data_IF_974028626685
#
_entry.id   IF_974028626685
#
_cell.length_a   1.000
_cell.length_b   1.000
_cell.length_c   1.000
_cell.angle_alpha   90.00
_cell.angle_beta   90.00
_cell.angle_gamma   90.00
#
_symmetry.space_group_name_H-M   'P 1'
#
loop_
_entity.id
_entity.type
_entity.pdbx_description
1 polymer ?
#
# COMPACT_ATOMS: atom_id res chain seq x y z
N UNK A 1 -20.44 -8.43 17.42
CA UNK A 1 -18.94 -8.06 17.74
C UNK A 1 -17.74 -9.12 17.60
N UNK A 2 -18.47 -10.22 18.07
CA UNK A 2 -17.71 -11.61 17.44
C UNK A 2 -17.93 -12.03 16.07
N UNK A 3 -19.11 -11.91 15.29
CA UNK A 3 -19.36 -11.57 14.10
C UNK A 3 -18.71 -10.86 13.48
N UNK A 4 -18.45 -9.23 13.25
CA UNK A 4 -17.61 -8.93 12.73
C UNK A 4 -16.27 -8.60 12.89
N UNK A 5 -15.43 -9.63 13.84
CA UNK A 5 -14.54 -9.93 13.59
C UNK A 5 -13.96 -11.13 13.09
N UNK A 6 -15.08 -12.18 12.93
CA UNK A 6 -14.87 -13.41 11.92
C UNK A 6 -15.20 -13.05 10.93
N UNK A 7 -15.96 -11.75 10.11
CA UNK A 7 -15.69 -11.40 8.62
C UNK A 7 -14.44 -10.71 8.79
N UNK A 8 -13.81 -9.94 9.46
CA UNK A 8 -12.64 -9.35 8.94
C UNK A 8 -11.65 -10.90 9.18
N UNK A 9 -11.84 -11.78 10.11
CA UNK A 9 -10.52 -12.69 10.04
C UNK A 9 -10.76 -13.92 8.52
N UNK A 10 -11.96 -14.15 8.30
CA UNK A 10 -12.53 -14.54 6.60
C UNK A 10 -12.12 -13.82 5.55
N UNK A 11 -10.88 -12.92 5.59
CA UNK A 11 -10.50 -11.71 4.72
C UNK A 11 -9.09 -12.27 4.08
N UNK A 12 -9.49 -11.84 2.48
CA UNK A 12 -7.80 -12.34 1.66
C UNK A 12 -6.91 -12.85 2.28
N UNK A 13 -6.60 -13.62 1.42
CA UNK A 13 -5.12 -14.12 1.94
C UNK A 13 -3.90 -13.29 1.38
N UNK A 14 -3.43 -13.54 2.64
CA UNK A 14 -2.33 -12.45 2.64
C UNK A 14 -0.74 -13.00 2.29
N UNK A 15 0.01 -12.32 1.59
CA UNK A 15 1.71 -12.89 1.42
C UNK A 15 2.82 -11.87 2.30
N UNK A 16 3.39 -12.53 2.89
CA UNK A 16 4.67 -12.00 3.80
C UNK A 16 6.11 -11.87 2.80
N UNK A 17 6.53 -11.19 2.42
CA UNK A 17 7.81 -10.83 1.84
C UNK A 17 8.69 -10.20 2.77
N UNK A 18 9.84 -10.97 2.87
CA UNK A 18 10.83 -10.46 3.98
C UNK A 18 11.73 -10.21 3.05
N UNK A 19 11.75 -9.25 2.32
CA UNK A 19 13.01 -8.60 1.68
C UNK A 19 12.71 -6.67 1.05
N UNK A 20 13.66 -6.43 1.08
CA UNK A 20 13.27 -4.99 -0.08
C UNK A 20 13.11 -5.79 -1.69
N UNK A 21 12.26 -4.67 -2.10
CA UNK A 21 12.31 -5.19 -3.67
C UNK A 21 13.00 -3.76 -4.49
N UNK A 22 13.39 -4.77 -5.34
CA UNK A 22 14.78 -3.99 -6.44
C UNK A 22 13.98 -3.80 -7.76
N UNK A 23 15.01 -2.72 -8.22
CA UNK A 23 14.46 -2.65 -10.52
C UNK A 23 13.82 -3.88 -10.70
N UNK A 24 13.25 -4.28 -11.23
CA UNK A 24 12.82 -5.60 -11.87
C UNK A 24 12.07 -6.40 -11.68
N UNK A 25 12.16 -6.07 -10.24
CA UNK A 25 11.14 -6.98 -9.54
C UNK A 25 10.10 -6.77 -9.30
N UNK A 26 8.70 -7.85 -9.31
CA UNK A 26 7.52 -7.47 -9.20
C UNK A 26 6.80 -8.61 -8.24
N UNK A 27 6.09 -8.37 -7.39
CA UNK A 27 5.41 -8.92 -6.80
C UNK A 27 3.67 -8.71 -7.17
N UNK A 28 3.02 -9.85 -7.39
CA UNK A 28 1.85 -9.75 -7.88
C UNK A 28 1.05 -10.45 -6.88
N UNK A 29 -1.01 -10.50 -6.16
CA UNK A 29 -1.16 -11.55 -5.30
C UNK A 29 -2.67 -10.49 -5.42
N UNK A 30 -3.56 -11.64 -5.01
CA UNK A 30 -4.53 -11.47 -5.34
C UNK A 30 -5.91 -11.23 -4.02
N UNK A 31 -4.79 -11.06 -2.84
CA UNK A 31 -4.93 -10.51 -1.78
C UNK A 31 -4.39 -9.03 -1.04
N UNK A 32 -3.86 -9.34 0.25
CA UNK A 32 -3.19 -8.58 0.51
C UNK A 32 -1.41 -8.91 0.52
N UNK A 33 -0.29 -7.64 0.19
CA UNK A 33 0.46 -7.73 0.69
C UNK A 33 1.18 -7.48 1.30
N UNK A 34 2.12 -8.07 2.27
CA UNK A 34 3.11 -7.45 3.27
C UNK A 34 4.73 -6.83 3.36
N UNK A 35 5.42 -6.50 3.14
CA UNK A 35 6.71 -6.47 2.86
C UNK A 35 7.26 -5.66 4.14
N UNK A 36 8.62 -6.87 4.13
CA UNK A 36 9.32 -6.78 5.48
C UNK A 36 10.71 -5.96 4.75
N UNK A 37 10.70 -4.34 4.59
CA UNK A 37 11.87 -4.07 3.73
C UNK A 37 11.14 -2.97 2.71
N UNK A 38 11.90 -2.29 1.40
CA UNK A 38 11.82 -1.13 0.85
C UNK A 38 11.26 -1.65 -0.59
N UNK A 39 10.56 -0.90 -0.96
CA UNK A 39 10.06 -0.98 -2.38
C UNK A 39 10.63 0.08 -3.40
N UNK A 40 12.05 -0.17 -3.82
CA UNK A 40 12.79 0.90 -4.61
C UNK A 40 12.54 1.00 -6.32
N UNK A 41 12.95 2.37 -6.38
CA UNK A 41 12.68 2.74 -8.03
C UNK A 41 12.55 1.69 -8.55
N UNK A 42 11.60 1.21 -9.51
CA UNK A 42 11.81 -0.05 -10.77
C UNK A 42 11.24 -1.51 -10.20
N UNK A 43 10.92 -1.34 -8.42
CA UNK A 43 10.51 -2.52 -8.46
C UNK A 43 8.94 -1.53 -8.12
N UNK A 44 7.47 -3.17 -8.69
CA UNK A 44 6.10 -2.84 -9.02
C UNK A 44 5.59 -3.80 -7.82
N UNK A 45 4.44 -3.55 -7.22
CA UNK A 45 3.66 -4.46 -5.76
C UNK A 45 2.28 -4.30 -6.72
N UNK A 46 1.39 -5.58 -7.11
CA UNK A 46 0.30 -5.31 -7.42
C UNK A 46 -0.90 -6.63 -6.67
N UNK A 47 -1.91 -6.16 -5.55
CA UNK A 47 -2.29 -6.61 -4.45
C UNK A 47 -3.54 -6.60 -5.02
N UNK A 48 -4.60 -7.27 -4.69
CA UNK A 48 -6.14 -7.45 -4.54
C UNK A 48 -6.68 -6.57 -3.65
N UNK A 49 -6.33 -6.83 -2.46
CA UNK A 49 -6.18 -6.20 -1.06
C UNK A 49 -5.50 -5.01 -0.44
N UNK A 50 -5.15 -4.98 0.17
CA UNK A 50 -4.04 -3.97 0.96
C UNK A 50 -2.60 -4.40 0.72
N UNK A 51 -1.73 -3.50 0.68
CA UNK A 51 -0.19 -3.22 0.67
C UNK A 51 0.14 -2.38 2.18
N UNK A 52 1.12 -3.14 2.50
CA UNK A 52 1.58 -2.88 3.66
C UNK A 52 3.43 -2.73 3.75
N UNK A 53 3.67 -1.58 3.56
CA UNK A 53 5.41 -1.66 3.78
C UNK A 53 6.12 -1.33 4.50
N UNK A 54 6.57 -2.12 5.50
CA UNK A 54 7.37 -1.97 6.58
C UNK A 54 8.87 -1.18 6.41
N UNK A 55 8.67 -0.45 5.41
CA UNK A 55 9.67 1.21 5.16
C UNK A 55 9.18 2.07 4.45
N UNK A 56 10.23 1.97 3.20
CA UNK A 56 9.83 3.18 2.40
C UNK A 56 9.56 2.57 0.75
N UNK A 57 8.22 3.47 0.39
CA UNK A 57 7.75 2.65 -0.76
C UNK A 57 8.05 3.93 -1.89
N UNK A 58 9.25 3.54 -2.84
CA UNK A 58 9.64 4.67 -3.91
C UNK A 58 9.35 4.19 -5.32
N UNK A 59 8.77 2.67 -5.58
CA UNK A 59 8.62 2.02 -6.58
C UNK A 59 7.13 2.37 -7.03
N UNK A 60 6.39 1.73 -7.49
CA UNK A 60 5.01 1.54 -8.30
C UNK A 60 4.22 0.34 -7.09
N UNK A 61 3.10 0.79 -6.95
CA UNK A 61 2.14 -0.27 -6.11
C UNK A 61 0.76 0.18 -6.55
N UNK A 62 -0.10 -1.06 -6.49
CA UNK A 62 -1.19 -1.00 -7.00
C UNK A 62 -2.18 -1.48 -6.00
N UNK A 63 -2.90 -1.11 -4.99
CA UNK A 63 -3.72 -2.15 -4.12
C UNK A 63 -5.01 -1.70 -4.55
N UNK A 64 -6.06 -3.22 -4.25
CA UNK A 64 -6.82 -2.96 -4.98
C UNK A 64 -7.69 -3.53 -6.23
N UNK A 65 -6.59 -3.94 -6.75
CA UNK A 65 -6.54 -3.90 -8.27
C UNK A 65 -7.60 -4.94 -8.98
N UNK A 66 -8.29 -5.62 -8.02
CA UNK A 66 -9.47 -6.29 -8.77
C UNK A 66 -10.68 -5.80 -8.29
N UNK A 67 -10.76 -4.28 -8.23
CA UNK A 67 -11.96 -3.90 -7.78
C UNK A 67 -12.03 -3.29 -6.06
N UNK A 68 -11.58 -3.52 -5.81
CA UNK A 68 -11.23 -3.10 -3.64
C UNK A 68 -11.15 -1.55 -4.18
N UNK A 69 -11.95 -1.05 -3.77
CA UNK A 69 -12.12 0.70 -3.02
C UNK A 69 -11.77 1.02 -1.78
N UNK A 70 -12.01 0.15 -1.33
CA UNK A 70 -11.66 -0.15 0.22
C UNK A 70 -10.13 -0.65 0.40
N UNK A 71 -9.30 -0.97 -0.55
CA UNK A 71 -8.02 -0.99 -0.41
C UNK A 71 -7.12 0.02 0.13
N UNK A 72 -5.71 -0.51 1.25
CA UNK A 72 -5.22 1.27 1.31
C UNK A 72 -3.84 0.62 1.07
N UNK A 73 -2.78 1.75 0.99
CA UNK A 73 -1.31 1.35 1.09
C UNK A 73 -1.14 1.96 2.22
N UNK A 74 -0.33 1.62 2.93
CA UNK A 74 0.37 2.12 3.75
C UNK A 74 2.01 2.00 4.02
N UNK A 75 2.77 2.67 4.19
CA UNK A 75 4.34 2.53 4.21
C UNK A 75 4.85 3.56 5.90
N UNK A 76 6.11 3.46 6.09
CA UNK A 76 6.57 4.63 6.96
C UNK A 76 7.07 5.29 6.26
N UNK A 77 7.40 5.48 4.60
CA UNK A 77 7.99 6.76 3.98
C UNK A 77 7.08 6.52 2.66
N UNK A 78 6.14 7.19 2.33
CA UNK A 78 5.27 7.06 1.16
C UNK A 78 5.83 8.33 0.25
N UNK A 79 6.58 7.46 -0.68
CA UNK A 79 7.03 8.24 -2.00
C UNK A 79 7.42 7.77 -3.25
N UNK A 80 5.99 6.89 -3.55
CA UNK A 80 5.98 5.82 -4.67
C UNK A 80 5.80 6.85 -5.97
N UNK A 81 6.41 6.53 -7.20
CA UNK A 81 6.67 6.99 -8.56
C UNK A 81 4.94 6.91 -9.02
N UNK A 82 4.58 5.71 -8.75
CA UNK A 82 2.91 6.10 -9.29
C UNK A 82 2.19 4.78 -8.07
N UNK A 83 1.18 5.53 -7.17
CA UNK A 83 0.21 4.66 -6.40
C UNK A 83 -0.64 4.62 -7.38
N UNK A 84 -1.64 3.96 -7.06
CA UNK A 84 -2.71 3.44 -7.67
C UNK A 84 -3.86 2.44 -6.52
N UNK A 85 -4.65 2.81 -6.17
CA UNK A 85 -6.38 2.20 -5.35
C UNK A 85 -7.11 2.00 -6.48
N UNK A 86 -7.84 0.35 -6.51
CA UNK A 86 -8.82 0.41 -7.71
C UNK A 86 -8.54 0.85 -9.25
N UNK A 87 -9.18 1.97 -9.72
CA UNK A 87 -9.13 2.56 -10.63
C UNK A 87 -8.55 4.02 -10.61
N UNK A 88 -8.27 4.15 -9.67
CA UNK A 88 -7.98 5.84 -9.00
C UNK A 88 -6.34 6.10 -9.49
N UNK A 89 -5.68 6.54 -9.55
CA UNK A 89 -4.70 6.67 -9.70
C UNK A 89 -3.93 8.27 -8.78
N UNK A 90 -2.93 8.29 -8.38
CA UNK A 90 -2.25 9.61 -8.43
C UNK A 90 -0.99 9.21 -7.86
N UNK A 91 0.16 10.10 -8.45
CA UNK A 91 1.05 10.49 -8.39
C UNK A 91 1.74 11.98 -6.97
N UNK A 92 3.14 11.41 -6.63
CA UNK A 92 3.56 12.34 -5.44
C UNK A 92 4.17 13.31 -6.53
N UNK A 93 3.98 14.77 -6.23
CA UNK A 93 4.36 15.81 -7.02
C UNK A 93 5.74 15.56 -7.25
N UNK A 94 6.56 16.42 -7.97
CA UNK A 94 8.02 16.52 -7.89
C UNK A 94 8.57 17.58 -7.19
N UNK A 95 9.76 16.77 -5.92
CA UNK A 95 10.29 17.31 -5.26
C UNK A 95 10.36 16.75 -4.25
N UNK A 96 11.28 16.93 -2.84
CA UNK A 96 11.82 16.38 -2.04
C UNK A 96 10.39 15.79 -1.04
N UNK A 97 10.17 14.72 -0.69
CA UNK A 97 8.48 14.23 0.18
C UNK A 97 9.85 14.33 1.24
N UNK A 98 9.87 14.92 2.25
CA UNK A 98 10.70 14.54 3.48
C UNK A 98 10.52 13.27 4.25
N UNK A 99 11.29 12.60 5.09
CA UNK A 99 10.96 11.88 5.81
C UNK A 99 9.89 11.96 7.01
N UNK A 100 8.56 11.46 7.08
CA UNK A 100 7.78 11.74 7.83
C UNK A 100 7.78 11.51 8.97
N UNK A 101 8.51 10.85 9.59
CA UNK A 101 8.87 10.63 10.69
C UNK A 101 8.14 9.37 11.04
N UNK A 102 6.77 9.55 10.85
CA UNK A 102 5.80 8.55 11.13
C UNK A 102 4.93 8.12 9.71
N UNK A 103 4.47 6.32 9.87
CA UNK A 103 3.78 5.89 8.85
C UNK A 103 2.49 6.52 7.85
N UNK A 104 2.58 6.77 6.93
CA UNK A 104 1.19 7.14 6.32
C UNK A 104 0.78 5.82 5.32
N UNK A 105 -0.87 6.32 5.56
CA UNK A 105 -1.80 5.30 5.08
C UNK A 105 -2.37 6.09 3.30
N UNK A 106 -2.23 5.92 1.96
CA UNK A 106 -3.57 6.18 0.85
C UNK A 106 -4.48 5.49 1.23
N UNK A 107 -5.36 6.75 1.14
CA UNK A 107 -6.76 5.81 0.80
C UNK A 107 -7.62 6.49 -0.49
N UNK A 108 -9.21 5.96 -0.71
CA UNK A 108 -9.56 6.61 -1.47
C UNK A 108 -10.96 7.70 -0.08
N UNK A 109 -10.76 8.48 -0.66
CA UNK A 109 -11.62 9.79 -0.14
C UNK A 109 -12.09 10.63 -1.21
N UNK A 110 -13.99 10.75 -1.27
CA UNK A 110 -14.61 11.80 -2.19
C UNK A 110 -13.56 11.45 -3.44
N UNK A 111 -13.34 10.04 -4.00
CA UNK A 111 -13.62 9.70 -5.53
C UNK A 111 -11.86 10.44 -6.19
N UNK A 112 -11.02 11.00 -4.44
CA UNK A 112 -9.54 11.02 -4.52
C UNK A 112 -8.91 10.04 -3.81
N UNK A 113 -7.62 9.93 -4.07
CA UNK A 113 -6.66 9.48 -3.36
C UNK A 113 -5.95 10.35 -2.17
N UNK A 114 -6.50 10.27 -1.12
CA UNK A 114 -5.84 11.37 -0.13
C UNK A 114 -4.58 10.59 0.66
N UNK A 115 -3.40 11.19 1.05
CA UNK A 115 -2.30 10.41 2.23
C UNK A 115 -2.67 11.32 3.38
N UNK A 116 -2.52 10.33 4.60
CA UNK A 116 -2.54 10.84 5.93
C UNK A 116 -1.44 10.12 6.57
N UNK A 117 -1.04 10.48 7.88
CA UNK A 117 -0.45 9.75 9.01
C UNK A 117 -0.76 8.44 9.50
N UNK A 118 -0.67 7.82 9.89
CA UNK A 118 -1.16 6.62 9.97
C UNK A 118 -1.88 6.97 11.62
N UNK A 119 -2.90 6.62 11.67
CA UNK A 119 -3.86 6.51 12.86
C UNK A 119 -3.88 5.76 13.35
N UNK A 120 -3.12 5.00 14.61
CA UNK A 120 -3.38 3.93 15.59
C UNK A 120 -4.63 4.58 16.21
N UNK A 121 -5.60 3.27 16.12
CA UNK A 121 -6.85 3.06 16.57
C UNK A 121 -6.95 2.76 18.05
N UNK A 122 -5.83 3.29 19.21
CA UNK A 122 -5.65 3.54 20.59
C UNK A 122 -6.22 4.36 21.08
#
# INVERSE_FOLDING_TARGET
MKELLDTALNSENTILIQKTLRSGQSIKHSGNVVILGDVNPGAEVVAGGHVIVMGALRGMVHAGAFGNENATVTAFCLNPIQLRICNYITRIPDGSHPDPGEPETARISNETVIIEKYQSSR
#
